data_IF_385935269393
#
_entry.id   IF_385935269393
#
_cell.length_a   1.000
_cell.length_b   1.000
_cell.length_c   1.000
_cell.angle_alpha   90.00
_cell.angle_beta   90.00
_cell.angle_gamma   90.00
#
_symmetry.space_group_name_H-M   'P 1'
#
loop_
_entity.id
_entity.type
_entity.pdbx_description
1 polymer ?
#
# COMPACT_ATOMS: atom_id res chain seq x y z
N UNK A 1 12.35 -9.06 -8.34
CA UNK A 1 11.47 -8.17 -7.54
C UNK A 1 11.56 -6.72 -7.21
N UNK A 2 11.00 -5.91 -6.54
CA UNK A 2 11.66 -4.49 -6.12
C UNK A 2 12.12 -4.41 -5.00
N UNK A 3 11.79 -3.50 -4.29
CA UNK A 3 12.71 -2.53 -3.06
C UNK A 3 14.05 -2.98 -2.97
N UNK A 4 14.55 -2.72 -3.77
CA UNK A 4 15.95 -3.29 -4.48
C UNK A 4 16.95 -1.98 -3.83
N UNK A 5 16.57 -0.89 -3.56
CA UNK A 5 17.39 0.55 -2.80
C UNK A 5 17.13 -0.02 -1.32
N UNK A 6 16.43 -1.07 -0.46
CA UNK A 6 16.69 -1.84 0.75
C UNK A 6 17.61 -2.63 0.97
N UNK A 7 18.45 -2.57 1.33
CA UNK A 7 19.18 -3.29 1.84
C UNK A 7 18.87 -4.42 2.76
N UNK A 8 18.32 -5.65 2.29
CA UNK A 8 17.90 -7.28 3.21
C UNK A 8 19.24 -7.92 2.85
N UNK A 9 18.96 -8.66 3.97
CA UNK A 9 20.65 -9.53 3.89
C UNK A 9 20.10 -10.75 4.98
N UNK A 10 20.75 -12.24 4.63
CA UNK A 10 20.67 -13.24 6.12
C UNK A 10 21.97 -12.87 6.77
N UNK A 11 21.43 -12.88 7.75
CA UNK A 11 22.44 -13.00 9.18
C UNK A 11 22.29 -14.35 10.18
N UNK A 12 23.35 -14.33 10.46
CA UNK A 12 23.80 -15.55 11.54
C UNK A 12 24.32 -14.73 12.72
N UNK A 13 23.77 -15.11 14.23
CA UNK A 13 24.25 -14.82 15.35
C UNK A 13 25.00 -15.73 16.28
N UNK A 14 26.56 -15.30 15.75
CA UNK A 14 27.20 -16.37 16.61
C UNK A 14 27.96 -15.61 18.32
N UNK A 15 27.48 -15.69 19.52
CA UNK A 15 27.66 -14.99 20.29
C UNK A 15 27.53 -13.51 20.60
N UNK A 16 26.08 -12.99 19.60
CA UNK A 16 25.11 -12.23 19.91
C UNK A 16 24.96 -11.45 21.05
N UNK A 17 25.32 -10.43 21.91
CA UNK A 17 24.83 -10.19 23.01
C UNK A 17 23.27 -9.24 23.04
N UNK A 18 22.20 -10.16 23.37
CA UNK A 18 20.90 -9.59 23.54
C UNK A 18 20.16 -9.26 25.05
N UNK A 19 19.18 -8.37 25.02
CA UNK A 19 19.02 -7.97 26.34
C UNK A 19 17.39 -8.45 26.39
N UNK A 20 17.11 -8.68 27.30
CA UNK A 20 15.52 -9.30 27.43
C UNK A 20 14.73 -8.41 27.85
N UNK A 21 13.69 -7.71 26.89
CA UNK A 21 12.84 -6.67 27.12
C UNK A 21 11.36 -7.48 27.66
N UNK A 22 10.82 -6.70 28.64
CA UNK A 22 9.61 -6.97 29.47
C UNK A 22 9.94 -8.27 30.18
N UNK A 23 8.39 -9.20 30.76
CA UNK A 23 8.55 -10.28 30.56
C UNK A 23 8.95 -11.76 29.73
N UNK A 24 9.81 -12.31 29.89
CA UNK A 24 10.68 -13.85 29.19
C UNK A 24 9.36 -14.51 28.26
N UNK A 25 8.52 -14.71 29.15
CA UNK A 25 7.41 -15.88 28.60
C UNK A 25 6.59 -14.83 27.57
N UNK A 26 6.49 -13.07 27.64
CA UNK A 26 5.67 -12.53 26.63
C UNK A 26 6.44 -12.06 25.18
N UNK A 27 7.01 -12.41 25.13
CA UNK A 27 7.18 -12.12 23.95
C UNK A 27 7.43 -11.83 22.68
N UNK A 28 5.92 -13.25 22.49
CA UNK A 28 5.21 -13.03 21.02
C UNK A 28 4.25 -12.11 20.72
N UNK A 29 3.48 -11.71 22.05
CA UNK A 29 2.86 -10.09 22.79
C UNK A 29 3.56 -8.68 22.06
N UNK A 30 4.61 -8.30 22.67
CA UNK A 30 5.36 -7.75 22.32
C UNK A 30 5.43 -7.27 21.01
N UNK A 31 5.90 -8.62 19.97
CA UNK A 31 6.26 -8.77 18.92
C UNK A 31 4.92 -8.35 17.90
N UNK A 32 3.44 -8.67 18.76
CA UNK A 32 2.84 -8.48 17.93
C UNK A 32 1.84 -6.97 18.01
N UNK A 33 2.59 -6.04 18.98
CA UNK A 33 2.33 -5.17 18.90
C UNK A 33 2.55 -4.35 18.17
N UNK A 34 4.20 -4.36 17.60
CA UNK A 34 4.99 -4.11 17.14
C UNK A 34 4.51 -4.57 15.56
N UNK A 35 4.31 -5.39 15.22
CA UNK A 35 3.58 -6.22 13.98
C UNK A 35 1.90 -5.62 13.57
N UNK A 36 1.30 -4.62 14.48
CA UNK A 36 0.42 -4.02 14.38
C UNK A 36 0.88 -2.77 13.74
N UNK A 37 1.53 -2.35 14.03
CA UNK A 37 2.33 -0.78 14.04
C UNK A 37 2.45 -0.98 12.08
N UNK A 38 3.81 -1.93 11.98
CA UNK A 38 4.27 -2.02 10.83
C UNK A 38 3.01 -2.51 9.86
N UNK A 39 2.01 -3.27 10.16
CA UNK A 39 0.84 -3.30 9.00
C UNK A 39 -0.17 -2.15 8.45
N UNK A 40 -0.24 -1.37 9.86
CA UNK A 40 -0.98 0.52 9.06
C UNK A 40 0.53 1.01 7.98
N UNK A 41 1.81 1.15 8.98
CA UNK A 41 2.62 1.87 7.98
C UNK A 41 2.44 1.12 6.45
N UNK A 42 2.87 -0.53 6.24
CA UNK A 42 2.65 -1.13 4.85
C UNK A 42 0.91 -0.47 4.17
N UNK A 43 -0.09 -0.71 4.67
CA UNK A 43 -1.47 -0.26 4.67
C UNK A 43 -0.91 1.64 3.70
N UNK A 44 -0.34 1.99 4.27
CA UNK A 44 -0.11 3.42 3.89
C UNK A 44 0.50 3.67 2.92
N UNK A 45 1.44 2.95 2.81
CA UNK A 45 2.71 2.70 1.81
C UNK A 45 1.79 1.90 0.32
N UNK A 46 0.53 0.96 0.75
CA UNK A 46 0.21 0.75 -0.46
C UNK A 46 -0.53 1.60 -1.46
N UNK A 47 -1.48 2.20 -0.18
CA UNK A 47 -2.15 3.14 -1.02
C UNK A 47 -1.38 4.63 -1.27
N UNK A 48 -0.30 4.79 -1.13
CA UNK A 48 0.60 5.49 -1.74
C UNK A 48 1.03 5.44 -3.17
N UNK A 49 1.29 3.69 -3.13
CA UNK A 49 1.53 3.10 -4.87
C UNK A 49 -0.09 3.23 -5.54
N UNK A 50 -0.99 2.95 -5.19
CA UNK A 50 -1.89 3.43 -5.96
C UNK A 50 -1.95 4.71 -6.62
N UNK A 51 -2.38 5.22 -5.60
CA UNK A 51 -2.27 6.97 -6.03
C UNK A 51 -1.05 7.88 -6.65
N UNK A 52 -0.18 7.19 -6.81
CA UNK A 52 1.16 7.26 -7.42
C UNK A 52 0.58 6.82 -9.16
N UNK A 53 -0.03 5.67 -8.77
CA UNK A 53 0.05 4.50 -9.94
C UNK A 53 -1.26 4.98 -11.01
N UNK A 54 -2.50 5.97 -10.35
CA UNK A 54 -3.34 6.69 -11.12
C UNK A 54 -3.43 7.72 -11.29
N UNK A 55 -2.23 8.74 -10.83
CA UNK A 55 -2.06 9.53 -11.06
C UNK A 55 -0.85 9.68 -12.86
N UNK A 56 -0.10 8.81 -12.41
CA UNK A 56 0.87 8.89 -13.40
C UNK A 56 -0.20 8.22 -15.12
N UNK A 57 -0.58 7.25 -14.68
CA UNK A 57 -1.85 6.41 -15.81
C UNK A 57 -2.86 8.18 -16.27
N UNK A 58 -3.22 8.30 -15.34
CA UNK A 58 -4.09 9.81 -15.60
C UNK A 58 -3.61 10.88 -16.74
N UNK A 59 -2.45 11.36 -15.46
CA UNK A 59 -1.26 12.29 -16.64
C UNK A 59 -1.00 11.66 -17.84
N UNK A 60 -0.53 10.52 -18.38
CA UNK A 60 -0.04 9.71 -19.68
C UNK A 60 -1.08 10.40 -20.26
N UNK A 61 -2.57 9.55 -20.10
CA UNK A 61 -3.80 9.01 -20.81
C UNK A 61 -4.14 10.28 -21.49
N UNK A 62 -4.38 11.41 -20.06
CA UNK A 62 -4.96 13.06 -20.93
C UNK A 62 -3.71 13.79 -21.99
N UNK A 63 -2.44 13.23 -21.95
CA UNK A 63 -1.75 13.89 -23.05
C UNK A 63 -1.28 13.38 -24.06
N UNK A 64 -1.75 11.70 -24.51
CA UNK A 64 -1.39 10.51 -25.24
C UNK A 64 -3.19 10.93 -26.12
N UNK A 65 -2.70 10.93 -27.47
CA UNK A 65 -3.70 10.94 -28.65
C UNK A 65 -3.49 9.55 -29.40
N UNK A 66 -4.61 9.04 -29.52
CA UNK A 66 -5.14 7.68 -30.68
C UNK A 66 -5.82 7.59 -31.23
N UNK A 67 -6.25 6.89 -32.26
CA UNK A 67 -7.23 6.95 -32.84
C UNK A 67 -7.98 8.48 -33.65
N UNK A 68 -7.33 9.20 -33.02
CA UNK A 68 -7.95 10.97 -33.78
C UNK A 68 -8.38 11.97 -32.15
N UNK A 69 -8.38 10.89 -31.11
CA UNK A 69 -8.33 11.94 -30.08
C UNK A 69 -7.69 11.28 -29.13
N UNK A 70 -7.59 12.53 -27.33
CA UNK A 70 -7.18 12.37 -26.59
C UNK A 70 -7.88 11.06 -26.16
N UNK A 71 -6.42 10.07 -25.18
CA UNK A 71 -7.03 9.13 -24.86
C UNK A 71 -8.19 9.02 -23.34
N UNK A 72 -7.73 9.60 -22.91
CA UNK A 72 -9.61 10.46 -21.91
C UNK A 72 -10.90 10.98 -22.40
N UNK A 73 -10.90 10.69 -23.75
CA UNK A 73 -12.30 11.23 -24.37
C UNK A 73 -12.88 9.44 -24.64
N UNK A 74 -12.47 8.85 -24.49
CA UNK A 74 -13.03 7.08 -24.87
C UNK A 74 -13.78 6.93 -23.65
N UNK A 75 -15.15 6.36 -23.72
CA UNK A 75 -15.68 6.17 -22.18
C UNK A 75 -14.95 4.99 -21.35
N UNK A 76 -14.41 3.84 -22.51
CA UNK A 76 -14.00 3.07 -21.83
C UNK A 76 -12.43 3.28 -20.71
N UNK A 77 -11.85 4.18 -20.77
CA UNK A 77 -10.47 4.79 -20.43
C UNK A 77 -11.25 5.97 -19.18
N UNK A 78 -12.22 6.78 -19.53
CA UNK A 78 -13.35 7.24 -18.11
C UNK A 78 -13.66 6.26 -17.60
N UNK A 79 -13.87 5.06 -17.71
CA UNK A 79 -14.94 4.01 -16.30
C UNK A 79 -13.51 3.60 -15.76
N UNK A 80 -12.09 3.38 -16.59
CA UNK A 80 -11.04 2.97 -15.76
C UNK A 80 -11.09 3.60 -14.76
N UNK A 81 -10.28 4.95 -15.37
CA UNK A 81 -9.85 6.34 -14.37
C UNK A 81 -10.85 6.55 -12.95
N UNK A 82 -12.27 6.70 -13.47
CA UNK A 82 -13.68 6.85 -12.40
C UNK A 82 -13.81 5.66 -11.90
N UNK A 83 -13.27 4.85 -11.90
CA UNK A 83 -13.48 3.42 -10.80
C UNK A 83 -11.93 3.14 -9.82
N UNK A 84 -10.84 3.88 -10.04
CA UNK A 84 -9.69 4.01 -9.75
C UNK A 84 -9.71 5.37 -8.63
N UNK A 85 -10.26 6.43 -9.21
CA UNK A 85 -10.27 7.61 -8.81
C UNK A 85 -11.28 7.26 -7.45
N UNK A 86 -12.30 6.87 -7.83
CA UNK A 86 -13.07 6.36 -6.61
C UNK A 86 -12.63 5.34 -5.43
N UNK A 87 -11.95 4.35 -5.80
CA UNK A 87 -11.31 3.28 -5.20
C UNK A 87 -10.28 3.66 -4.22
N UNK A 88 -9.38 4.65 -5.10
CA UNK A 88 -8.16 4.79 -3.93
C UNK A 88 -9.08 5.89 -2.98
N UNK A 89 -9.31 6.63 -3.29
CA UNK A 89 -10.42 8.05 -2.13
C UNK A 89 -10.62 7.16 -1.11
N UNK A 90 -11.59 6.15 -1.54
CA UNK A 90 -12.22 4.99 -0.21
C UNK A 90 -10.88 4.29 1.11
N UNK A 91 -10.05 4.04 -0.13
CA UNK A 91 -8.76 3.71 0.56
C UNK A 91 -8.02 4.01 1.55
N UNK A 92 -7.95 5.76 0.93
CA UNK A 92 -6.77 6.66 1.57
C UNK A 92 -7.87 7.29 2.83
N UNK A 93 -9.48 6.86 2.78
CA UNK A 93 -9.81 7.54 4.00
C UNK A 93 -10.13 6.60 5.12
N UNK A 94 -10.65 5.22 4.94
CA UNK A 94 -10.65 3.90 5.58
C UNK A 94 -9.38 3.85 6.34
N UNK A 95 -7.87 4.16 5.46
CA UNK A 95 -7.30 4.02 6.20
C UNK A 95 -5.99 5.08 7.26
N UNK A 96 -6.72 5.88 7.13
CA UNK A 96 -6.27 7.31 7.97
C UNK A 96 -7.84 7.34 9.12
N UNK A 97 -9.01 6.64 8.90
CA UNK A 97 -9.53 6.74 10.16
C UNK A 97 -9.64 5.33 10.69
N UNK A 98 -8.86 3.75 10.31
CA UNK A 98 -8.11 3.24 11.44
C UNK A 98 -7.07 3.70 11.87
N UNK A 99 -6.30 4.64 11.45
CA UNK A 99 -5.16 5.41 12.41
C UNK A 99 -5.50 6.00 13.17
N UNK A 100 -6.80 6.90 13.21
CA UNK A 100 -7.46 7.53 14.57
C UNK A 100 -7.79 6.14 15.28
N UNK A 101 -8.67 5.49 14.85
CA UNK A 101 -9.22 4.56 15.90
C UNK A 101 -7.63 3.65 16.49
N UNK A 102 -6.57 3.41 16.19
CA UNK A 102 -5.46 3.00 16.63
C UNK A 102 -5.23 3.87 17.63
N UNK A 103 -4.80 5.30 17.84
CA UNK A 103 -4.50 5.94 18.26
C UNK A 103 -5.21 6.11 19.70
N UNK A 104 -6.33 6.05 19.49
CA UNK A 104 -7.85 6.38 20.42
C UNK A 104 -7.42 4.99 21.53
N UNK A 105 -7.23 3.27 20.90
CA UNK A 105 -7.23 2.33 21.72
C UNK A 105 -5.66 2.25 22.22
N UNK A 106 -4.37 2.85 21.09
CA UNK A 106 -3.47 2.81 22.13
C UNK A 106 -2.54 3.93 23.16
N UNK A 107 -3.66 4.72 22.99
CA UNK A 107 -3.80 5.60 24.17
C UNK A 107 -4.55 5.12 25.45
N UNK A 108 -5.14 4.41 25.32
CA UNK A 108 -5.84 3.58 26.32
C UNK A 108 -7.43 4.04 26.47
N UNK A 109 -7.69 4.77 25.44
CA UNK A 109 -9.08 5.75 25.45
C UNK A 109 -9.89 4.69 25.09
N UNK A 110 -9.74 3.74 24.68
CA UNK A 110 -10.71 2.46 23.09
C UNK A 110 -11.58 2.15 24.20
N UNK A 111 -12.63 1.93 23.72
CA UNK A 111 -13.79 1.18 24.43
C UNK A 111 -13.79 -0.22 23.70
N UNK A 112 -14.11 -1.42 25.08
CA UNK A 112 -13.77 -3.06 24.31
C UNK A 112 -14.15 -3.01 23.10
N UNK A 113 -15.23 -2.26 22.28
CA UNK A 113 -15.36 -2.63 20.82
C UNK A 113 -14.36 -2.10 20.14
N UNK A 114 -14.11 -0.66 20.16
CA UNK A 114 -12.75 -0.13 19.99
C UNK A 114 -11.54 -1.21 19.81
N UNK A 115 -11.02 -1.54 20.61
CA UNK A 115 -10.11 -2.50 20.38
C UNK A 115 -10.23 -3.78 19.71
N UNK A 116 -11.63 -4.34 19.40
CA UNK A 116 -12.24 -5.39 18.82
C UNK A 116 -11.82 -4.79 17.31
N UNK A 117 -12.98 -3.62 17.20
CA UNK A 117 -12.39 -3.10 15.47
C UNK A 117 -11.17 -3.18 15.42
N UNK A 118 -10.48 -2.27 15.89
CA UNK A 118 -8.94 -2.06 15.77
C UNK A 118 -7.98 -3.14 15.12
N UNK A 119 -7.94 -4.34 16.49
CA UNK A 119 -7.49 -6.03 15.57
C UNK A 119 -8.42 -6.47 14.14
N UNK A 120 -9.27 -6.43 13.85
CA UNK A 120 -9.50 -6.95 12.47
C UNK A 120 -9.73 -5.50 11.61
N UNK A 121 -9.83 -4.52 11.77
CA UNK A 121 -9.47 -3.51 10.68
C UNK A 121 -8.00 -3.67 10.13
N UNK A 122 -7.12 -3.35 10.82
CA UNK A 122 -5.49 -3.65 10.29
C UNK A 122 -5.42 -5.24 9.76
N UNK A 123 -6.06 -5.89 9.96
CA UNK A 123 -5.49 -7.11 9.22
C UNK A 123 -6.39 -7.52 7.56
N UNK A 124 -7.82 -6.67 7.57
CA UNK A 124 -8.06 -6.38 6.78
C UNK A 124 -7.95 -5.11 5.78
N UNK A 125 -7.30 -4.53 5.98
CA UNK A 125 -6.46 -2.90 5.55
C UNK A 125 -5.64 -3.74 5.06
N UNK A 126 -4.39 -3.94 5.83
CA UNK A 126 -3.20 -4.38 4.84
C UNK A 126 -3.32 -5.62 4.22
N UNK A 127 -4.30 -6.27 4.00
CA UNK A 127 -4.83 -7.21 2.77
C UNK A 127 -5.23 -6.27 1.63
N UNK A 128 -6.46 -5.33 2.33
CA UNK A 128 -6.93 -5.14 1.00
C UNK A 128 -6.27 -4.16 0.05
N UNK A 129 -5.37 -3.28 0.92
CA UNK A 129 -4.51 -2.71 0.23
C UNK A 129 -3.29 -2.60 -0.28
N UNK A 130 -3.09 -3.61 -0.12
CA UNK A 130 -1.91 -4.64 -0.80
C UNK A 130 -2.25 -5.22 -1.89
N UNK A 131 -3.11 -6.09 -2.18
CA UNK A 131 -4.26 -6.37 -3.14
C UNK A 131 -4.24 -5.31 -4.33
N UNK A 132 -4.96 -4.50 -3.83
CA UNK A 132 -5.08 -3.07 -4.65
C UNK A 132 -3.97 -3.05 -5.22
N UNK A 133 -2.56 -2.39 -4.67
CA UNK A 133 -1.77 -1.19 -4.97
C UNK A 133 -0.76 -2.85 -5.92
N UNK A 134 -1.15 -3.99 -5.96
CA UNK A 134 -0.77 -5.06 -7.41
C UNK A 134 -1.51 -4.38 -8.42
N UNK A 135 -2.80 -4.50 -8.18
CA UNK A 135 -3.71 -4.22 -9.54
C UNK A 135 -3.54 -2.96 -10.07
N UNK A 136 -3.30 -1.93 -9.04
CA UNK A 136 -3.39 -0.57 -9.85
C UNK A 136 -1.92 -0.07 -10.21
N UNK A 137 -0.92 -0.53 -10.01
CA UNK A 137 0.47 -0.78 -10.84
C UNK A 137 0.32 -1.47 -11.79
N UNK A 138 -0.19 -2.38 -11.63
CA UNK A 138 -0.22 -3.83 -13.50
C UNK A 138 -1.20 -2.63 -14.24
N UNK A 139 -2.11 -2.50 -13.88
CA UNK A 139 -3.00 -1.64 -15.06
C UNK A 139 -2.37 -0.08 -15.35
N UNK A 140 -1.90 0.52 -14.43
CA UNK A 140 -1.17 1.88 -14.74
C UNK A 140 -0.08 1.41 -15.64
N UNK A 141 0.30 0.12 -15.72
CA UNK A 141 1.53 -0.35 -16.48
C UNK A 141 0.96 0.03 -17.99
N UNK A 142 -0.16 -1.17 -18.07
CA UNK A 142 -1.36 -1.63 -19.37
C UNK A 142 -1.65 -0.09 -19.77
N UNK A 143 -2.09 0.85 -19.20
CA UNK A 143 -2.58 2.66 -19.79
C UNK A 143 -1.47 2.91 -20.33
N UNK A 144 -0.40 2.88 -19.82
CA UNK A 144 0.88 3.49 -20.91
C UNK A 144 1.62 2.83 -21.91
N UNK A 145 0.92 1.61 -22.43
CA UNK A 145 0.94 0.43 -23.40
C UNK A 145 2.35 0.74 -23.02
N UNK A 146 3.13 0.31 -24.30
CA UNK A 146 4.75 -0.26 -24.69
C UNK A 146 5.67 0.49 -23.38
N UNK A 147 5.70 1.77 -23.11
CA UNK A 147 6.04 2.65 -22.39
C UNK A 147 5.91 2.36 -21.17
N UNK A 148 4.84 1.92 -20.65
CA UNK A 148 4.35 1.44 -19.15
C UNK A 148 5.47 0.07 -18.77
N UNK A 149 5.83 -0.24 -19.62
CA UNK A 149 7.06 -2.02 -19.37
C UNK A 149 8.44 -1.45 -19.62
N UNK A 150 8.85 -0.24 -20.01
CA UNK A 150 9.95 0.00 -20.07
C UNK A 150 10.50 0.76 -18.57
N UNK A 151 12.04 0.17 -18.03
CA UNK A 151 12.14 0.47 -16.80
C UNK A 151 12.77 1.91 -15.92
N UNK A 152 12.95 2.99 -17.79
CA UNK A 152 12.96 4.27 -17.83
C UNK A 152 11.56 5.04 -17.06
N UNK A 153 9.92 4.35 -17.31
CA UNK A 153 9.15 4.77 -16.72
C UNK A 153 9.12 4.49 -15.40
N UNK A 154 8.45 5.19 -14.11
CA UNK A 154 7.80 4.99 -13.11
C UNK A 154 7.39 3.71 -12.94
N UNK A 155 6.53 3.08 -13.83
CA UNK A 155 5.21 1.84 -13.69
C UNK A 155 6.05 0.77 -13.70
N UNK A 156 6.86 0.40 -14.22
CA UNK A 156 7.51 -0.97 -13.99
C UNK A 156 8.10 -1.08 -12.11
N UNK A 157 8.91 -0.12 -11.87
CA UNK A 157 9.18 -0.01 -10.56
C UNK A 157 7.76 -0.09 -9.45
N UNK A 158 6.60 0.70 -10.02
CA UNK A 158 5.96 0.38 -8.89
C UNK A 158 5.45 -0.85 -8.84
N UNK A 159 5.11 -1.39 -9.76
CA UNK A 159 4.70 -3.09 -9.55
C UNK A 159 5.78 -3.74 -9.12
N UNK A 160 6.52 -3.74 -9.11
CA UNK A 160 8.11 -4.44 -8.67
C UNK A 160 7.94 -4.14 -6.84
N UNK A 161 7.61 -2.99 -6.93
CA UNK A 161 7.63 -2.33 -5.56
C UNK A 161 6.08 -2.60 -4.96
N UNK A 162 4.99 -2.76 -5.76
CA UNK A 162 3.89 -3.25 -5.07
C UNK A 162 3.36 -4.47 -4.43
N UNK A 163 4.36 -5.42 -5.28
CA UNK A 163 4.14 -7.30 -5.16
C UNK A 163 5.12 -7.34 -3.59
N UNK A 164 6.21 -6.54 -2.90
CA UNK A 164 6.22 -6.78 -1.54
C UNK A 164 5.44 -6.71 0.26
#
# INVERSE_FOLDING_TARGET
LGVRAVPAGEVEFDGAVGYVVGDPNKGIYYMLEALNLSRICNAIASVGIMRRAYSEAKHYLSNREAFGEVLTNYPMIQDSLAKFAAKVHVEVATTFDLIQLYDVVTSGNGSERDIILNRLNIAIIKKETAEQAVKYASEAIELHGGNGYIEDFVTPRLLRDAQV
#
